data_IF_085108803708
#
_entry.id   IF_085108803708
#
_cell.length_a   1.000
_cell.length_b   1.000
_cell.length_c   1.000
_cell.angle_alpha   90.00
_cell.angle_beta   90.00
_cell.angle_gamma   90.00
#
_symmetry.space_group_name_H-M   'P 1'
#
loop_
_entity.id
_entity.type
_entity.pdbx_description
1 polymer ?
#
# COMPACT_ATOMS: atom_id res chain seq x y z
N UNK A 1 17.53 -14.88 -19.64
CA UNK A 1 17.13 -14.83 -17.86
C UNK A 1 17.38 -13.16 -17.46
N UNK A 2 16.33 -12.10 -17.03
CA UNK A 2 16.05 -10.87 -16.81
C UNK A 2 16.48 -11.30 -15.16
N UNK A 3 17.78 -10.58 -14.54
CA UNK A 3 17.95 -10.88 -13.33
C UNK A 3 17.18 -9.21 -12.95
N UNK A 4 16.22 -9.05 -12.33
CA UNK A 4 15.07 -8.12 -11.79
C UNK A 4 15.91 -8.34 -10.44
N UNK A 5 17.10 -7.68 -10.44
CA UNK A 5 18.13 -7.38 -8.57
C UNK A 5 17.35 -6.12 -8.62
N UNK A 6 16.97 -6.43 -6.52
CA UNK A 6 16.19 -5.65 -5.88
C UNK A 6 16.44 -4.27 -5.78
N UNK A 7 15.70 -2.94 -5.76
CA UNK A 7 16.42 -2.08 -6.01
C UNK A 7 17.24 -1.67 -4.70
N UNK A 8 18.13 -0.98 -4.87
CA UNK A 8 19.09 -0.69 -3.39
C UNK A 8 18.97 0.85 -2.97
N UNK A 9 18.39 1.36 -3.40
CA UNK A 9 17.49 2.96 -3.29
C UNK A 9 16.11 3.30 -4.20
N UNK A 10 15.78 4.37 -3.55
CA UNK A 10 14.51 4.78 -4.00
C UNK A 10 14.15 5.21 -5.30
N UNK A 11 15.22 5.70 -5.61
CA UNK A 11 15.66 6.04 -7.09
C UNK A 11 15.89 5.12 -8.34
N UNK A 12 16.43 4.64 -7.92
CA UNK A 12 16.42 3.06 -8.71
C UNK A 12 14.93 2.65 -9.03
N UNK A 13 14.41 2.23 -7.66
CA UNK A 13 13.15 1.93 -7.95
C UNK A 13 12.31 3.00 -8.70
N UNK A 14 12.19 3.93 -8.31
CA UNK A 14 11.62 5.02 -9.57
C UNK A 14 12.16 5.09 -10.96
N UNK A 15 13.04 4.52 -11.39
CA UNK A 15 13.67 4.49 -12.86
C UNK A 15 12.62 3.15 -12.93
N UNK A 16 13.27 2.28 -13.03
CA UNK A 16 12.26 1.17 -12.57
C UNK A 16 10.73 0.97 -12.58
N UNK A 17 10.12 1.25 -12.14
CA UNK A 17 8.45 1.97 -12.30
C UNK A 17 8.32 3.22 -13.50
N UNK A 18 9.49 3.62 -13.93
CA UNK A 18 9.50 4.60 -15.40
C UNK A 18 8.87 3.75 -16.48
N UNK A 19 9.72 2.59 -16.19
CA UNK A 19 9.90 1.72 -17.73
C UNK A 19 8.50 1.11 -17.46
N UNK A 20 7.67 0.86 -16.51
CA UNK A 20 5.98 0.33 -16.53
C UNK A 20 5.74 0.58 -18.21
N UNK A 21 5.36 -0.07 -19.01
CA UNK A 21 4.46 0.27 -20.01
C UNK A 21 3.27 0.96 -20.07
N UNK A 22 2.86 2.01 -20.49
CA UNK A 22 1.85 2.75 -20.56
C UNK A 22 0.49 2.40 -20.64
N UNK A 23 0.14 1.37 -21.50
CA UNK A 23 -0.90 0.28 -21.73
C UNK A 23 -1.18 -0.52 -20.56
N UNK A 24 -0.21 -0.64 -19.38
CA UNK A 24 -0.48 -1.27 -18.15
C UNK A 24 -1.31 0.14 -17.36
N UNK A 25 -0.88 1.46 -17.47
CA UNK A 25 -1.22 2.29 -16.84
C UNK A 25 -2.85 2.33 -16.58
N UNK A 26 -3.52 2.34 -15.96
CA UNK A 26 -5.17 2.43 -16.32
C UNK A 26 -5.55 3.91 -16.54
N UNK A 27 -6.11 4.17 -17.65
CA UNK A 27 -6.37 5.71 -18.15
C UNK A 27 -7.34 6.12 -16.88
N UNK A 28 -8.38 5.47 -16.52
CA UNK A 28 -8.99 6.27 -15.49
C UNK A 28 -9.21 5.52 -14.03
N UNK A 29 -8.22 6.17 -13.42
CA UNK A 29 -7.96 5.73 -11.85
C UNK A 29 -9.62 6.51 -11.45
N UNK A 30 -10.37 5.84 -10.82
CA UNK A 30 -10.83 6.65 -10.06
C UNK A 30 -10.81 7.77 -9.05
N UNK A 31 -11.83 8.52 -8.94
CA UNK A 31 -11.60 10.01 -8.72
C UNK A 31 -11.18 9.69 -7.09
N UNK A 32 -10.06 10.41 -6.39
CA UNK A 32 -10.00 10.56 -4.96
C UNK A 32 -11.48 10.31 -4.34
N UNK A 33 -11.42 9.26 -3.66
CA UNK A 33 -12.59 9.30 -2.65
C UNK A 33 -12.64 10.63 -1.54
N UNK A 34 -13.58 11.67 -1.72
CA UNK A 34 -13.73 12.67 -0.73
C UNK A 34 -12.80 12.20 0.66
N UNK A 35 -12.30 13.00 1.23
CA UNK A 35 -11.73 13.07 2.67
C UNK A 35 -11.99 12.47 3.86
N UNK A 36 -11.56 11.25 3.69
CA UNK A 36 -11.72 10.13 4.66
C UNK A 36 -12.16 10.25 5.87
N UNK A 37 -13.09 10.09 6.84
CA UNK A 37 -13.38 10.62 7.79
C UNK A 37 -12.52 10.67 8.82
N UNK A 38 -11.57 11.01 10.11
CA UNK A 38 -10.75 10.97 10.41
C UNK A 38 -11.12 8.84 10.96
N UNK A 39 -10.00 8.00 10.86
CA UNK A 39 -10.18 6.59 11.52
C UNK A 39 -10.30 7.41 13.34
N UNK A 40 -11.45 6.43 13.64
CA UNK A 40 -11.34 6.51 15.02
C UNK A 40 -11.30 5.00 15.64
N UNK A 41 -10.20 5.06 16.71
CA UNK A 41 -9.88 3.56 17.40
C UNK A 41 -11.59 3.67 18.41
N UNK A 42 -12.27 2.73 18.39
CA UNK A 42 -13.35 2.58 19.21
C UNK A 42 -13.44 1.39 19.71
N UNK A 43 -14.34 1.42 21.02
CA UNK A 43 -14.22 0.28 22.05
C UNK A 43 -14.66 -1.11 20.79
N UNK A 44 -15.14 -0.89 19.83
CA UNK A 44 -15.07 -2.39 18.88
C UNK A 44 -13.93 -2.62 18.97
N UNK A 45 -13.08 -1.87 18.18
CA UNK A 45 -11.86 -2.13 17.54
C UNK A 45 -10.89 -3.03 18.91
N UNK A 46 -11.15 -2.09 19.95
CA UNK A 46 -10.21 -2.64 20.78
C UNK A 46 -10.62 -4.01 21.18
N UNK A 47 -11.75 -4.40 21.60
CA UNK A 47 -12.36 -5.88 21.97
C UNK A 47 -12.17 -6.63 21.04
N UNK A 48 -11.42 -6.12 19.72
CA UNK A 48 -10.74 -7.11 18.49
C UNK A 48 -9.68 -7.95 18.95
N UNK A 49 -8.72 -6.83 20.32
CA UNK A 49 -7.40 -7.52 20.33
C UNK A 49 -7.00 -7.53 21.89
N UNK A 50 -8.33 -7.64 22.52
CA UNK A 50 -8.54 -7.44 24.07
C UNK A 50 -7.69 -8.94 24.41
N UNK A 51 -7.68 -9.86 23.84
CA UNK A 51 -7.64 -11.05 24.59
C UNK A 51 -6.25 -11.81 23.81
N UNK A 52 -5.72 -10.85 22.99
CA UNK A 52 -4.29 -11.21 22.07
C UNK A 52 -3.04 -11.42 22.70
N UNK A 53 -2.80 -10.61 23.96
CA UNK A 53 -1.94 -10.67 25.04
C UNK A 53 -2.12 -12.40 25.91
N UNK A 54 -2.84 -13.39 25.50
CA UNK A 54 -3.11 -14.26 26.23
C UNK A 54 -3.12 -15.29 25.24
N UNK A 55 -2.14 -15.42 24.00
CA UNK A 55 -1.87 -15.86 23.18
C UNK A 55 -0.15 -16.39 22.97
N UNK A 56 -0.01 -17.38 23.89
CA UNK A 56 1.48 -17.89 24.12
C UNK A 56 1.96 -18.82 23.17
#
# INVERSE_FOLDING_TARGET
MNAVTEPETLSELIADCALIPATLKAESLPRPRSAAQPWEVDEACHAQVAELDAYV
#
